data_IF_496308556796
#
_entry.id   IF_496308556796
#
_cell.length_a   1.000
_cell.length_b   1.000
_cell.length_c   1.000
_cell.angle_alpha   90.00
_cell.angle_beta   90.00
_cell.angle_gamma   90.00
#
_symmetry.space_group_name_H-M   'P 1'
#
loop_
_entity.id
_entity.type
_entity.pdbx_description
1 polymer ?
#
# COMPACT_ATOMS: atom_id res chain seq x y z
N UNK A 1 22.53 10.82 -11.13
CA UNK A 1 21.59 11.25 -12.58
C UNK A 1 20.18 12.12 -12.60
N UNK A 2 19.56 13.04 -12.85
CA UNK A 2 18.59 13.69 -12.57
C UNK A 2 17.46 13.19 -13.99
N UNK A 3 16.38 12.92 -13.66
CA UNK A 3 15.40 12.11 -14.37
C UNK A 3 14.09 12.43 -13.55
N UNK A 4 13.01 11.74 -14.65
CA UNK A 4 11.54 12.00 -14.07
C UNK A 4 10.98 10.39 -13.28
N UNK A 5 10.32 10.88 -12.58
CA UNK A 5 9.89 9.24 -12.03
C UNK A 5 9.18 8.45 -13.13
N UNK A 6 8.09 9.13 -14.27
CA UNK A 6 7.87 8.31 -15.05
C UNK A 6 9.22 7.22 -16.05
N UNK A 7 10.02 7.99 -16.17
CA UNK A 7 11.34 7.12 -16.55
C UNK A 7 11.39 5.70 -15.97
N UNK A 8 11.67 5.57 -14.98
CA UNK A 8 11.40 4.44 -13.37
C UNK A 8 10.42 3.79 -13.12
N UNK A 9 9.43 4.41 -13.60
CA UNK A 9 8.34 3.76 -12.73
C UNK A 9 6.82 3.95 -13.09
N UNK A 10 6.02 2.62 -13.29
CA UNK A 10 4.74 3.13 -13.94
C UNK A 10 4.06 3.38 -13.23
N UNK A 11 2.70 4.38 -13.37
CA UNK A 11 1.84 4.49 -12.88
C UNK A 11 0.06 4.46 -12.94
N UNK A 12 -0.42 4.00 -12.43
CA UNK A 12 -2.12 3.77 -12.20
C UNK A 12 -2.75 4.23 -11.18
N UNK A 13 -3.69 4.77 -11.89
CA UNK A 13 -4.65 5.39 -10.83
C UNK A 13 -6.02 4.20 -10.86
N UNK A 14 -6.63 4.08 -9.13
CA UNK A 14 -7.52 3.20 -9.03
C UNK A 14 -9.03 3.37 -9.67
N UNK A 15 -9.15 2.16 -9.25
CA UNK A 15 -11.04 1.89 -9.96
C UNK A 15 -11.88 3.17 -8.58
N UNK A 16 -13.35 3.47 -9.71
CA UNK A 16 -14.14 4.48 -8.98
C UNK A 16 -15.40 3.58 -8.33
N UNK A 17 -15.43 2.61 -7.17
CA UNK A 17 -15.88 1.64 -6.79
C UNK A 17 -17.53 2.54 -6.45
N UNK A 18 -18.10 2.79 -7.04
CA UNK A 18 -19.41 2.92 -6.35
C UNK A 18 -20.42 2.25 -5.28
N UNK A 19 -20.55 2.99 -4.25
CA UNK A 19 -20.48 2.50 -2.29
C UNK A 19 -21.63 1.72 -2.23
N UNK A 20 -22.80 1.66 -3.39
CA UNK A 20 -23.89 0.87 -3.49
C UNK A 20 -22.95 -0.90 -3.84
N UNK A 21 -21.77 -1.02 -4.49
CA UNK A 21 -21.48 -2.13 -4.97
C UNK A 21 -20.46 -2.50 -4.01
N UNK A 22 -20.11 -2.00 -2.68
CA UNK A 22 -19.07 -2.40 -1.58
C UNK A 22 -20.19 -2.79 -0.67
N UNK A 23 -19.71 -3.87 0.25
CA UNK A 23 -19.82 -4.83 1.17
C UNK A 23 -19.22 -4.40 2.65
N UNK A 24 -19.83 -4.14 3.58
CA UNK A 24 -19.63 -4.63 4.31
C UNK A 24 -19.01 -5.47 5.42
N UNK A 25 -19.83 -6.47 5.22
CA UNK A 25 -19.44 -8.29 5.56
C UNK A 25 -18.86 -9.01 4.46
N UNK A 26 -17.66 -9.11 4.48
CA UNK A 26 -16.99 -10.41 3.79
C UNK A 26 -17.68 -11.41 3.82
N UNK A 27 -17.50 -12.11 2.39
CA UNK A 27 -17.73 -13.76 2.16
C UNK A 27 -16.29 -14.04 1.66
N UNK A 28 -15.71 -15.15 1.58
CA UNK A 28 -14.44 -16.07 0.39
C UNK A 28 -14.65 -15.26 -0.87
N UNK A 29 -15.22 -15.29 -1.02
CA UNK A 29 -15.53 -14.36 -2.42
C UNK A 29 -15.56 -13.39 -3.04
N UNK A 30 -14.79 -12.08 -1.93
CA UNK A 30 -14.60 -10.80 -2.20
C UNK A 30 -12.73 -10.56 -1.91
N UNK A 31 -12.84 -9.39 -3.08
CA UNK A 31 -11.23 -8.54 -2.70
C UNK A 31 -11.61 -7.82 -1.68
N UNK A 32 -10.58 -7.05 -0.42
CA UNK A 32 -10.88 -6.20 0.33
C UNK A 32 -10.24 -4.63 -0.77
N UNK A 33 -11.20 -3.79 -0.37
CA UNK A 33 -10.71 -2.41 -1.40
C UNK A 33 -9.75 -1.78 -0.46
N UNK A 34 -8.64 -2.04 -1.07
CA UNK A 34 -7.04 -0.89 -0.81
C UNK A 34 -7.83 0.29 -0.76
N UNK A 35 -7.69 1.23 0.19
CA UNK A 35 -8.07 2.64 0.55
C UNK A 35 -6.85 3.18 0.95
N UNK A 36 -6.94 4.79 1.19
CA UNK A 36 -5.91 5.44 1.77
C UNK A 36 -5.84 4.93 3.39
N UNK A 37 -6.74 4.28 4.13
CA UNK A 37 -6.68 3.87 5.28
C UNK A 37 -5.43 3.03 5.55
N UNK A 38 -5.20 2.50 4.79
CA UNK A 38 -4.11 1.07 4.80
C UNK A 38 -2.65 1.62 4.81
N UNK A 39 -2.76 3.21 4.41
CA UNK A 39 -1.40 3.84 4.06
C UNK A 39 -0.90 4.52 5.34
N UNK A 40 -0.01 3.66 6.20
CA UNK A 40 0.24 4.78 7.49
C UNK A 40 1.20 5.76 6.83
N UNK A 41 1.31 7.28 8.19
CA UNK A 41 1.60 8.31 7.89
C UNK A 41 3.44 8.26 8.09
N UNK A 42 4.07 8.40 7.36
CA UNK A 42 5.56 8.10 7.39
C UNK A 42 6.11 7.14 6.50
N UNK A 43 4.78 6.39 5.71
CA UNK A 43 5.22 5.28 5.21
C UNK A 43 4.75 3.86 6.09
N UNK A 44 4.13 2.81 4.83
CA UNK A 44 3.99 1.15 5.44
C UNK A 44 2.65 1.15 5.17
N UNK A 45 2.60 -0.30 5.06
CA UNK A 45 1.08 -0.59 5.50
C UNK A 45 0.47 -0.71 6.52
N UNK A 46 -1.05 -0.66 6.81
CA UNK A 46 -1.80 -0.80 7.82
C UNK A 46 -2.94 -1.80 7.23
N UNK A 47 -2.53 -2.89 7.82
CA UNK A 47 -3.80 -4.06 8.11
C UNK A 47 -5.00 -3.91 8.53
N UNK A 48 -4.69 -3.01 9.59
CA UNK A 48 -6.44 -1.89 10.31
C UNK A 48 -7.04 -1.40 9.62
N UNK A 49 -6.83 -0.65 8.30
CA UNK A 49 -7.19 0.54 7.84
C UNK A 49 -8.76 0.25 7.86
N UNK A 50 -9.78 0.98 7.36
CA UNK A 50 -10.65 1.36 7.01
C UNK A 50 -11.45 -0.10 5.78
N UNK A 51 -12.20 -1.01 6.39
CA UNK A 51 -12.55 -2.28 5.14
C UNK A 51 -14.04 -2.56 4.78
N UNK A 52 -13.61 -2.46 3.49
CA UNK A 52 -15.11 -2.68 2.35
C UNK A 52 -14.81 -3.23 1.17
N UNK A 53 -15.70 -4.67 0.88
CA UNK A 53 -15.38 -5.65 -0.13
C UNK A 53 -15.63 -5.47 -0.99
N UNK A 54 -14.95 -6.06 -1.91
CA UNK A 54 -15.34 -5.71 -3.64
C UNK A 54 -16.35 -7.61 -3.94
N UNK A 55 -17.24 -7.96 -4.86
CA UNK A 55 -17.29 -9.59 -5.04
C UNK A 55 -16.35 -10.21 -6.66
N UNK A 56 -15.68 -10.82 -5.99
CA UNK A 56 -14.70 -11.32 -6.92
C UNK A 56 -15.44 -11.58 -8.19
N UNK A 57 -16.49 -12.39 -8.47
CA UNK A 57 -17.12 -12.36 -9.63
C UNK A 57 -17.68 -11.06 -10.65
N UNK A 58 -17.64 -9.93 -10.37
CA UNK A 58 -17.83 -8.88 -10.47
C UNK A 58 -16.83 -8.20 -11.41
N UNK A 59 -15.25 -8.81 -11.16
CA UNK A 59 -13.94 -8.67 -11.10
C UNK A 59 -13.41 -8.33 -12.72
N UNK A 60 -14.26 -8.75 -13.40
CA UNK A 60 -13.40 -10.03 -14.99
C UNK A 60 -13.14 -8.27 -15.90
N UNK A 61 -13.21 -7.46 -15.61
CA UNK A 61 -13.01 -6.34 -16.28
C UNK A 61 -12.21 -5.54 -15.17
N UNK A 62 -11.97 -5.72 -13.93
CA UNK A 62 -11.16 -5.27 -13.30
C UNK A 62 -9.56 -5.78 -13.24
N UNK A 63 -9.35 -6.95 -13.44
CA UNK A 63 -8.53 -7.78 -13.39
C UNK A 63 -7.63 -7.16 -13.40
N UNK A 64 -6.78 -5.67 -14.06
CA UNK A 64 -6.20 -4.80 -14.13
C UNK A 64 -5.78 -4.29 -12.62
N UNK A 65 -6.58 -4.58 -11.57
CA UNK A 65 -6.89 -3.44 -10.04
C UNK A 65 -6.72 -4.53 -9.31
N UNK A 66 -6.49 -5.58 -9.63
CA UNK A 66 -5.98 -6.74 -8.25
C UNK A 66 -4.95 -6.49 -8.35
N UNK A 67 -4.12 -6.32 -7.01
CA UNK A 67 -2.93 -6.14 -6.07
C UNK A 67 -2.39 -7.31 -6.25
N UNK A 68 -0.95 -7.44 -6.52
CA UNK A 68 0.41 -8.38 -6.29
C UNK A 68 0.73 -7.99 -5.26
N UNK A 69 1.77 -8.83 -4.32
CA UNK A 69 2.48 -8.81 -3.41
C UNK A 69 3.88 -7.52 -4.31
N UNK A 70 4.60 -6.99 -3.45
CA UNK A 70 5.20 -5.87 -3.44
C UNK A 70 4.84 -4.42 -4.04
N UNK A 71 3.58 -4.50 -4.97
CA UNK A 71 2.73 -3.23 -5.32
C UNK A 71 3.02 -2.23 -4.61
N UNK A 72 3.57 -1.11 -5.06
CA UNK A 72 3.73 0.10 -4.21
C UNK A 72 2.01 0.60 -4.16
N UNK A 73 1.76 1.16 -3.35
CA UNK A 73 0.71 2.17 -2.95
C UNK A 73 0.62 3.34 -2.91
N UNK A 74 0.08 4.58 -3.45
CA UNK A 74 0.65 5.92 -3.12
C UNK A 74 -0.77 6.59 -2.43
N UNK A 75 -0.43 7.21 -1.50
CA UNK A 75 -1.65 8.17 -0.95
C UNK A 75 -2.48 9.30 -1.96
N UNK A 76 -2.92 9.34 -2.84
CA UNK A 76 -3.54 10.35 -3.54
C UNK A 76 -4.35 11.75 -3.40
N UNK A 77 -4.33 11.71 -1.82
CA UNK A 77 -5.41 12.55 -1.59
C UNK A 77 -4.97 12.83 0.03
N UNK A 78 -5.67 14.19 0.78
CA UNK A 78 -5.46 14.27 2.27
C UNK A 78 -6.44 15.52 1.97
N UNK A 79 -6.41 15.97 3.31
CA UNK A 79 -7.51 16.86 3.88
C UNK A 79 -6.54 18.49 3.71
N UNK A 80 -6.74 19.92 3.44
CA UNK A 80 -6.42 20.67 3.47
C UNK A 80 -5.42 21.47 4.51
N UNK A 81 -6.29 20.81 5.76
CA UNK A 81 -5.90 21.57 7.30
C UNK A 81 -4.59 20.27 8.04
N UNK A 82 -4.30 19.43 7.31
CA UNK A 82 -4.11 17.87 7.60
C UNK A 82 -3.08 17.31 7.28
N UNK A 83 -1.93 17.86 6.07
CA UNK A 83 -1.42 16.91 5.06
C UNK A 83 -0.37 16.43 5.64
N UNK A 84 -0.41 15.12 6.07
CA UNK A 84 -0.05 13.89 7.05
C UNK A 84 0.40 12.76 5.99
N UNK A 85 -0.75 11.93 5.29
CA UNK A 85 -0.15 11.29 4.27
C UNK A 85 0.03 11.11 2.97
N UNK A 86 -0.07 12.48 2.15
CA UNK A 86 -0.06 12.92 0.45
C UNK A 86 1.28 12.64 0.45
N UNK A 87 0.94 11.36 -0.50
CA UNK A 87 2.48 11.45 -1.29
C UNK A 87 3.01 9.69 -0.24
N UNK A 88 2.68 9.29 0.81
CA UNK A 88 3.16 8.13 1.44
C UNK A 88 2.78 7.02 0.74
N UNK A 89 3.72 6.21 0.82
CA UNK A 89 3.25 4.76 0.05
C UNK A 89 3.53 3.59 0.78
N UNK A 90 2.77 2.59 0.89
CA UNK A 90 2.83 1.33 1.38
C UNK A 90 3.23 0.50 0.42
N UNK A 91 4.02 -0.54 0.95
CA UNK A 91 4.74 -2.38 0.16
C UNK A 91 3.58 -3.19 0.35
N UNK A 92 2.78 -3.57 -0.85
CA UNK A 92 1.84 -4.82 -0.24
C UNK A 92 2.27 -6.02 0.21
N UNK A 93 1.82 -7.12 1.28
CA UNK A 93 2.89 -8.01 1.92
C UNK A 93 2.31 -9.33 0.86
N UNK A 94 0.99 -9.01 0.21
CA UNK A 94 0.30 -10.63 0.12
C UNK A 94 -0.30 -10.49 -1.55
N UNK A 95 0.00 -11.22 -2.20
CA UNK A 95 -0.93 -11.55 -3.35
C UNK A 95 -2.89 -11.50 -3.45
N UNK A 96 -3.59 -10.81 -4.49
CA UNK A 96 -4.92 -11.86 -5.05
C UNK A 96 -5.79 -11.16 -3.67
N UNK A 97 -5.18 -10.39 -2.63
CA UNK A 97 -6.45 -9.85 -1.26
C UNK A 97 -6.93 -8.76 -1.79
N UNK A 98 -6.32 -7.79 -2.11
CA UNK A 98 -6.52 -6.56 -2.80
C UNK A 98 -7.14 -6.12 -3.86
N UNK A 99 -8.22 -5.17 -3.96
CA UNK A 99 -8.39 -4.27 -5.24
C UNK A 99 -7.95 -2.76 -5.11
N UNK A 100 -7.73 -1.99 -6.17
CA UNK A 100 -7.42 -0.76 -5.61
C UNK A 100 -8.52 0.09 -6.37
N UNK A 101 -8.20 1.24 -5.29
CA UNK A 101 -9.34 2.18 -5.26
C UNK A 101 -8.82 3.62 -5.47
N UNK A 102 -9.64 4.26 -6.20
CA UNK A 102 -9.50 5.79 -6.78
C UNK A 102 -8.62 6.68 -6.30
N UNK A 103 -8.58 6.66 -5.01
CA UNK A 103 -7.79 7.72 -4.07
C UNK A 103 -6.11 7.05 -3.71
N UNK A 104 -6.19 5.88 -4.20
CA UNK A 104 -4.64 5.40 -4.25
C UNK A 104 -4.20 4.92 -5.32
N UNK A 105 -2.83 5.69 -5.86
CA UNK A 105 -1.88 5.48 -7.09
C UNK A 105 -1.24 3.79 -6.19
N UNK A 106 -1.11 3.08 -7.94
CA UNK A 106 -0.50 1.71 -7.97
C UNK A 106 0.80 2.26 -8.24
N UNK A 107 2.06 1.92 -7.91
CA UNK A 107 3.71 2.27 -9.10
C UNK A 107 4.14 0.81 -9.12
N UNK A 108 4.47 0.62 -10.10
CA UNK A 108 5.54 -0.58 -10.47
C UNK A 108 6.65 0.18 -11.42
N UNK A 109 7.52 -0.41 -10.53
CA UNK A 109 9.02 -0.25 -11.42
C UNK A 109 8.88 -0.97 -12.30
N UNK A 110 9.33 -0.15 -13.63
CA UNK A 110 9.62 -0.58 -15.38
C UNK A 110 10.55 -1.47 -15.00
N UNK A 111 10.69 -2.96 -15.58
CA UNK A 111 11.49 -3.73 -15.31
C UNK A 111 12.95 -3.83 -16.02
N UNK A 112 12.72 -2.65 -17.25
CA UNK A 112 14.17 -2.54 -18.16
C UNK A 112 15.11 -1.39 -17.04
N UNK A 113 14.74 -1.07 -16.10
CA UNK A 113 15.68 -0.74 -15.41
C UNK A 113 16.34 -0.64 -14.55
N UNK A 114 16.01 -2.16 -14.17
CA UNK A 114 16.60 -2.79 -13.09
C UNK A 114 16.64 -2.23 -11.40
N UNK A 115 15.29 -1.64 -11.28
CA UNK A 115 15.36 -0.79 -9.73
C UNK A 115 14.26 -1.77 -9.61
N UNK A 116 14.60 -2.13 -8.05
CA UNK A 116 13.97 -2.71 -7.61
C UNK A 116 12.30 -2.44 -6.88
N UNK A 117 11.19 -3.23 -6.36
CA UNK A 117 10.22 -2.45 -5.32
C UNK A 117 10.47 -1.75 -4.39
N UNK A 118 11.62 -2.65 -3.52
CA UNK A 118 12.31 -1.99 -2.36
C UNK A 118 13.00 -0.71 -2.37
N UNK A 119 13.36 -0.13 -3.70
CA UNK A 119 13.63 1.06 -4.40
C UNK A 119 13.14 2.04 -4.14
N UNK A 120 11.93 1.94 -5.00
CA UNK A 120 10.85 2.63 -5.02
C UNK A 120 9.97 2.60 -4.39
N UNK A 121 9.66 2.14 -3.02
CA UNK A 121 9.19 2.39 -2.04
C UNK A 121 9.84 3.26 -1.20
N UNK A 122 11.01 3.19 -0.75
CA UNK A 122 11.98 3.92 0.51
C UNK A 122 12.05 5.18 -0.46
N UNK A 123 12.39 5.22 -1.84
CA UNK A 123 12.54 6.51 -2.32
C UNK A 123 11.32 7.43 -2.37
N UNK A 124 10.47 6.91 -2.61
CA UNK A 124 9.07 7.40 -2.39
C UNK A 124 8.41 8.00 -1.45
N UNK A 125 9.12 7.37 0.10
CA UNK A 125 9.07 7.82 1.27
C UNK A 125 10.25 9.10 1.65
N UNK A 126 11.15 8.95 0.93
CA UNK A 126 11.99 9.92 1.37
C UNK A 126 11.92 11.28 1.58
N UNK A 127 11.98 12.22 2.42
CA UNK A 127 11.79 13.71 2.93
C UNK A 127 11.60 14.42 1.69
N UNK A 128 12.81 14.18 0.70
CA UNK A 128 13.25 15.44 -0.81
C UNK A 128 12.12 14.74 -1.55
N UNK A 129 11.65 13.35 -1.53
CA UNK A 129 11.44 13.22 -2.86
C UNK A 129 9.39 13.50 -2.79
N UNK A 130 8.77 13.47 -1.01
CA UNK A 130 7.45 14.03 -0.64
C UNK A 130 7.59 15.05 -0.62
N UNK A 131 8.59 16.51 -0.35
CA UNK A 131 8.75 17.70 0.21
C UNK A 131 8.48 17.62 -1.60
N UNK A 132 9.20 17.49 -2.75
CA UNK A 132 8.96 17.98 -4.36
C UNK A 132 7.36 17.56 -4.58
N UNK A 133 7.14 16.63 -4.34
CA UNK A 133 5.84 15.71 -4.92
C UNK A 133 4.38 16.89 -4.34
N UNK A 134 5.04 17.53 -2.64
CA UNK A 134 3.65 17.96 -1.84
C UNK A 134 3.44 19.50 -2.65
N UNK A 135 5.06 19.79 -2.89
CA UNK A 135 4.64 21.37 -3.50
C UNK A 135 4.11 21.04 -5.17
N UNK A 136 3.81 20.41 -5.70
CA UNK A 136 3.21 19.96 -6.97
C UNK A 136 1.73 19.39 -6.98
N UNK A 137 1.02 19.30 -5.84
CA UNK A 137 -0.40 19.39 -5.15
C UNK A 137 -1.44 20.81 -5.38
N UNK A 138 -1.96 19.88 -6.02
CA UNK A 138 -3.68 21.20 -5.97
C UNK A 138 -4.26 21.41 -4.63
N UNK A 139 -4.10 22.78 -4.27
CA UNK A 139 -4.57 23.23 -2.47
C UNK A 139 -5.90 23.86 -2.95
N UNK A 140 -6.73 22.95 -2.92
CA UNK A 140 -8.63 22.97 -2.69
C UNK A 140 -8.96 22.51 -1.21
N UNK A 141 -9.96 22.59 -0.93
CA UNK A 141 -10.48 21.81 0.02
C UNK A 141 -10.06 20.76 0.58
N UNK A 142 -9.43 19.83 -0.47
CA UNK A 142 -9.24 18.55 -0.28
C UNK A 142 -7.78 18.48 -1.67
N UNK A 143 -6.45 18.69 -0.47
CA UNK A 143 -5.38 18.40 -1.06
C UNK A 143 -5.25 16.92 -2.66
N UNK A 144 -5.12 16.63 -3.50
CA UNK A 144 -4.87 16.17 -4.46
C UNK A 144 -3.34 15.93 -5.61
N UNK A 145 -3.08 14.78 -5.62
CA UNK A 145 -1.75 14.75 -6.84
C UNK A 145 -2.48 14.32 -7.43
N UNK A 146 -2.17 14.85 -8.91
CA UNK A 146 -2.60 14.48 -10.18
C UNK A 146 -1.42 13.19 -10.76
N UNK A 147 -1.78 12.69 -11.51
CA UNK A 147 -0.99 11.43 -11.96
C UNK A 147 -0.06 11.97 -12.99
N UNK A 148 -0.18 13.18 -13.72
CA UNK A 148 1.09 13.75 -14.14
C UNK A 148 2.15 14.65 -13.06
N UNK A 149 1.53 15.13 -11.76
CA UNK A 149 2.11 15.68 -11.09
C UNK A 149 3.59 14.35 -9.98
N UNK A 150 2.69 13.36 -9.95
CA UNK A 150 3.94 12.37 -9.82
C UNK A 150 4.69 11.61 -10.50
N UNK A 151 3.84 11.75 -12.13
CA UNK A 151 4.80 11.34 -13.62
C UNK A 151 6.20 11.81 -13.31
N UNK A 152 6.20 13.36 -13.11
CA UNK A 152 6.57 14.42 -13.26
C UNK A 152 7.91 14.78 -12.50
N UNK A 153 7.66 14.23 -11.03
CA UNK A 153 8.59 14.57 -10.18
C UNK A 153 9.86 14.05 -10.39
N UNK A 154 11.06 14.94 -10.45
CA UNK A 154 11.72 14.70 -10.21
C UNK A 154 12.92 13.93 -8.92
N UNK A 155 13.58 12.80 -9.93
CA UNK A 155 14.28 11.86 -8.96
C UNK A 155 15.84 12.17 -9.17
N UNK A 156 16.44 11.58 -8.25
CA UNK A 156 17.77 11.79 -8.12
C UNK A 156 17.87 10.21 -8.02
N UNK A 157 18.74 9.83 -9.35
CA UNK A 157 19.25 8.23 -9.07
C UNK A 157 20.53 7.92 -9.17
N UNK A 158 20.94 7.10 -8.09
CA UNK A 158 22.45 6.75 -7.81
C UNK A 158 22.87 6.17 -9.63
N UNK A 159 24.34 5.72 -10.02
CA UNK A 159 24.36 5.19 -10.84
C UNK A 159 23.95 3.49 -10.97
N UNK A 160 23.96 2.94 -11.58
CA UNK A 160 23.04 1.33 -11.72
C UNK A 160 23.84 0.31 -11.20
N UNK A 161 25.11 0.29 -11.01
CA UNK A 161 26.02 -0.57 -10.12
C UNK A 161 25.71 -0.45 -8.13
N UNK A 162 25.48 1.11 -8.09
CA UNK A 162 24.87 1.07 -6.83
C UNK A 162 23.54 0.89 -6.21
N UNK A 163 22.61 1.75 -7.19
CA UNK A 163 21.48 1.11 -7.22
C UNK A 163 21.33 -0.77 -6.89
N UNK A 164 21.81 -1.36 -8.05
CA UNK A 164 21.90 -3.35 -7.68
C UNK A 164 22.58 -3.31 -6.30
N UNK A 165 23.53 -2.84 -5.79
CA UNK A 165 24.15 -3.39 -4.66
C UNK A 165 23.63 -2.57 -3.37
N UNK A 166 22.54 -1.71 -3.40
CA UNK A 166 21.39 -1.27 -2.86
C UNK A 166 20.46 -2.24 -2.78
N UNK A 167 19.98 -2.43 -3.75
CA UNK A 167 18.47 -3.44 -3.74
C UNK A 167 19.13 -4.89 -3.31
N UNK A 168 20.35 -5.43 -3.40
CA UNK A 168 20.96 -6.55 -2.99
C UNK A 168 20.65 -6.61 -1.47
N UNK A 169 21.22 -5.69 -0.83
CA UNK A 169 21.68 -5.39 0.92
C UNK A 169 19.30 -5.12 1.37
N UNK A 170 18.91 -4.37 0.83
CA UNK A 170 17.40 -3.85 1.07
C UNK A 170 16.04 -4.70 0.84
N UNK A 171 16.25 -5.60 -0.48
CA UNK A 171 15.33 -6.23 -1.17
C UNK A 171 15.11 -7.50 -0.06
N UNK A 172 16.17 -7.89 0.98
CA UNK A 172 15.70 -9.37 2.00
C UNK A 172 15.25 -8.69 2.80
N UNK A 173 15.76 -7.43 3.72
CA UNK A 173 14.76 -6.93 4.64
C UNK A 173 13.47 -6.29 4.05
N UNK A 174 13.01 -6.16 2.77
CA UNK A 174 11.65 -5.72 2.85
C UNK A 174 10.92 -6.96 2.56
N UNK A 175 11.37 -8.42 2.20
CA UNK A 175 11.02 -9.44 2.30
C UNK A 175 10.49 -9.64 3.90
N UNK A 176 11.64 -9.98 5.09
CA UNK A 176 11.10 -10.49 5.89
C UNK A 176 10.27 -9.66 6.79
N UNK A 177 10.18 -7.96 6.45
CA UNK A 177 9.12 -7.20 7.00
C UNK A 177 7.46 -7.22 6.25
N UNK A 178 7.45 -7.82 5.43
CA UNK A 178 6.32 -8.18 4.30
C UNK A 178 6.19 -9.20 4.97
N UNK A 179 6.88 -10.58 5.31
CA UNK A 179 6.22 -11.72 5.99
C UNK A 179 6.07 -11.73 7.39
N UNK A 180 6.73 -10.53 7.86
CA UNK A 180 6.45 -10.71 9.39
C UNK A 180 5.11 -9.57 9.88
N UNK A 181 4.53 -9.15 8.30
CA UNK A 181 3.49 -8.10 8.25
C UNK A 181 2.32 -9.21 8.49
N UNK A 182 2.27 -10.17 7.53
CA UNK A 182 1.50 -11.30 7.36
C UNK A 182 1.45 -12.21 8.67
N UNK A 183 2.44 -12.59 9.50
CA UNK A 183 2.16 -12.99 10.13
C UNK A 183 1.43 -12.52 11.53
N UNK A 184 2.05 -11.33 11.49
CA UNK A 184 0.79 -10.37 12.58
C UNK A 184 -0.32 -10.39 12.51
N UNK A 185 -0.51 -9.99 11.39
CA UNK A 185 -2.25 -10.53 10.87
C UNK A 185 -2.87 -11.79 11.64
N UNK A 186 -2.57 -12.55 10.95
CA UNK A 186 -2.60 -14.10 11.93
C UNK A 186 -2.52 -14.40 13.17
N UNK A 187 -1.43 -13.89 13.64
CA UNK A 187 -1.77 -13.93 15.49
C UNK A 187 -2.22 -12.50 15.94
N UNK A 188 -2.52 -11.73 15.74
CA UNK A 188 -3.83 -10.67 15.71
C UNK A 188 -5.39 -11.16 15.62
N UNK A 189 -5.08 -12.33 14.47
CA UNK A 189 -6.79 -12.83 14.61
C UNK A 189 -6.90 -14.07 15.40
N UNK A 190 -5.91 -14.94 15.71
CA UNK A 190 -5.88 -15.89 16.46
C UNK A 190 -5.90 -15.73 17.93
N UNK A 191 -5.21 -14.17 18.50
CA UNK A 191 -5.46 -13.68 19.88
C UNK A 191 -7.08 -13.08 19.80
N UNK A 192 -7.81 -12.58 18.52
CA UNK A 192 -8.94 -12.04 18.90
C UNK A 192 -10.17 -12.72 18.62
N UNK A 193 -9.73 -14.57 17.80
CA UNK A 193 -10.43 -16.02 17.97
C UNK A 193 -10.26 -16.36 19.91
N UNK A 194 -9.35 -16.52 20.57
CA UNK A 194 -8.87 -17.28 21.85
C UNK A 194 -9.72 -16.21 22.80
N UNK A 195 -9.51 -14.95 22.45
CA UNK A 195 -10.26 -13.41 23.87
C UNK A 195 -11.38 -14.34 23.82
N UNK A 196 -12.29 -14.23 22.51
CA UNK A 196 -13.96 -14.26 22.75
C UNK A 196 -14.15 -15.89 23.11
N UNK A 197 -13.10 -17.16 23.07
CA UNK A 197 -13.69 -18.13 23.31
C UNK A 197 -13.46 -18.28 25.05
N UNK A 198 -12.23 -17.59 25.24
CA UNK A 198 -11.90 -17.18 27.05
C UNK A 198 -13.22 -16.60 27.53
N UNK A 199 -13.77 -15.68 27.25
CA UNK A 199 -14.79 -14.85 27.63
C UNK A 199 -15.93 -15.26 27.87
N UNK A 200 -16.56 -16.24 26.49
CA UNK A 200 -17.35 -17.09 27.01
C UNK A 200 -17.47 -18.59 27.66
N UNK A 201 -16.41 -18.76 28.41
CA UNK A 201 -15.94 -19.76 29.30
C UNK A 201 -15.88 -21.46 28.24
N UNK A 202 -15.17 -21.12 27.32
CA UNK A 202 -15.66 -22.12 26.45
C UNK A 202 -13.69 -22.58 26.39
N UNK A 203 -12.79 -22.10 26.57
CA UNK A 203 -11.97 -22.43 26.83
C UNK A 203 -11.35 -22.73 28.72
N UNK A 204 -11.39 -23.46 29.15
CA UNK A 204 -10.93 -23.69 30.57
C UNK A 204 -9.36 -23.25 30.65
N UNK A 205 -9.29 -22.41 31.26
CA UNK A 205 -7.80 -22.44 31.60
C UNK A 205 -7.16 -22.44 33.22
N UNK A 206 -8.32 -23.07 33.81
CA UNK A 206 -7.50 -23.49 35.43
C UNK A 206 -6.62 -24.44 36.16
N UNK A 207 -6.58 -25.03 34.57
CA UNK A 207 -4.97 -25.95 34.96
C UNK A 207 -4.14 -25.73 33.74
N UNK A 208 -3.85 -24.37 33.57
CA UNK A 208 -2.81 -24.26 32.69
C UNK A 208 -1.81 -23.30 33.58
N UNK A 209 -0.36 -24.33 33.41
CA UNK A 209 0.50 -23.25 34.66
C UNK A 209 1.25 -22.54 34.07
N UNK A 210 1.53 -21.38 34.55
CA UNK A 210 2.24 -20.21 34.32
C UNK A 210 3.41 -20.80 34.77
#
# INVERSE_FOLDING_TARGET
MVTTFDSICDFKNGYAFKSKELLNNPNSECYEVFKQGHILKGGGFNAFGTKSWFPKNKCEKLAKYILKRKDILMAMTDMKGNVAILGNTAILPEDNRYILNQRVGLLRPKTETGISPAYIYLLTNSDSFLFDLRSRANSGVQVNLSADAIRNSEVVLAPKDICRKFSGIIDPLIEIILDNQIENQRLASIRDTLLLKLMNGEIDVSQVQI
#
